data_IF_646925424803
#
_entry.id   IF_646925424803
#
_cell.length_a   1.000
_cell.length_b   1.000
_cell.length_c   1.000
_cell.angle_alpha   90.00
_cell.angle_beta   90.00
_cell.angle_gamma   90.00
#
_symmetry.space_group_name_H-M   'P 1'
#
loop_
_entity.id
_entity.type
_entity.pdbx_description
1 polymer ?
#
# COMPACT_ATOMS: atom_id res chain seq x y z
N UNK A 1 22.66 -12.32 -12.48
CA UNK A 1 23.63 -12.82 -11.53
C UNK A 1 23.24 -12.71 -9.90
N UNK A 2 23.13 -13.31 -8.96
CA UNK A 2 22.67 -13.40 -7.40
C UNK A 2 23.32 -12.29 -7.10
N UNK A 3 22.59 -11.37 -6.61
CA UNK A 3 22.67 -9.90 -6.35
C UNK A 3 23.67 -10.01 -4.25
N UNK A 4 24.25 -11.02 -4.18
CA UNK A 4 24.74 -11.29 -3.34
C UNK A 4 24.17 -10.32 -1.68
N UNK A 5 22.94 -9.82 -2.09
CA UNK A 5 22.07 -9.76 -0.67
C UNK A 5 21.70 -10.46 0.12
N UNK A 6 21.95 -10.40 1.72
CA UNK A 6 21.18 -11.29 2.75
C UNK A 6 20.10 -10.63 2.83
N UNK A 7 19.02 -11.08 1.96
CA UNK A 7 17.51 -11.10 3.03
C UNK A 7 16.80 -11.88 3.49
N UNK A 8 16.04 -11.31 4.47
CA UNK A 8 15.06 -12.19 5.35
C UNK A 8 14.01 -12.90 4.97
N UNK A 9 13.35 -12.20 3.39
CA UNK A 9 12.69 -13.19 2.61
C UNK A 9 13.13 -14.40 2.18
N UNK A 10 14.66 -14.51 1.02
CA UNK A 10 15.46 -15.22 0.92
C UNK A 10 15.83 -16.57 2.07
N UNK A 11 16.46 -16.01 3.21
CA UNK A 11 16.43 -16.55 4.10
C UNK A 11 15.13 -17.22 4.92
N UNK A 12 13.83 -16.92 5.04
CA UNK A 12 12.75 -17.31 5.68
C UNK A 12 12.47 -18.63 4.50
N UNK A 13 12.55 -18.21 2.88
CA UNK A 13 12.08 -19.51 2.27
C UNK A 13 12.99 -20.21 2.06
N UNK A 14 14.13 -20.09 2.45
CA UNK A 14 15.39 -21.51 2.86
C UNK A 14 15.07 -22.03 4.11
N UNK A 15 14.57 -21.68 5.39
CA UNK A 15 14.10 -22.31 6.37
C UNK A 15 12.98 -22.63 6.21
N UNK A 16 11.98 -22.21 5.60
CA UNK A 16 10.82 -23.65 4.74
C UNK A 16 11.53 -24.43 4.28
N UNK A 17 11.98 -24.20 3.00
CA UNK A 17 12.32 -25.37 2.21
C UNK A 17 13.32 -26.53 3.25
N UNK A 18 14.42 -26.03 4.36
CA UNK A 18 14.66 -26.63 4.83
C UNK A 18 13.92 -27.64 5.38
N UNK A 19 12.63 -27.10 6.04
CA UNK A 19 11.83 -28.06 7.09
C UNK A 19 11.42 -28.99 6.13
N UNK A 20 11.28 -29.32 4.37
CA UNK A 20 10.81 -30.67 3.96
C UNK A 20 9.42 -29.98 3.09
N UNK A 21 8.49 -31.23 2.73
CA UNK A 21 7.43 -30.86 2.15
C UNK A 21 6.31 -30.63 3.13
N UNK A 22 5.39 -29.68 2.45
CA UNK A 22 3.99 -29.37 3.11
C UNK A 22 3.98 -28.16 3.88
N UNK A 23 3.68 -27.39 4.51
CA UNK A 23 2.60 -26.10 4.66
C UNK A 23 3.73 -25.26 5.72
N UNK A 24 3.98 -24.18 5.25
CA UNK A 24 5.04 -23.21 5.54
C UNK A 24 4.80 -22.74 7.27
N UNK A 25 5.91 -22.68 8.23
CA UNK A 25 5.76 -22.59 9.19
C UNK A 25 6.61 -20.53 9.15
N UNK A 26 5.56 -20.26 10.32
CA UNK A 26 6.50 -19.07 10.70
C UNK A 26 7.39 -18.83 11.16
N UNK A 27 8.62 -18.18 11.52
CA UNK A 27 9.81 -17.68 12.20
C UNK A 27 9.19 -15.69 12.50
N UNK A 28 9.27 -16.22 14.00
CA UNK A 28 9.74 -14.63 14.65
C UNK A 28 10.91 -14.01 14.72
N UNK A 29 11.06 -12.87 14.80
CA UNK A 29 12.43 -12.18 14.86
C UNK A 29 11.91 -12.12 16.73
N UNK A 30 13.64 -11.98 16.84
CA UNK A 30 13.78 -12.28 18.67
C UNK A 30 13.52 -10.95 19.25
N UNK A 31 13.31 -10.49 20.05
CA UNK A 31 13.08 -8.94 20.77
C UNK A 31 14.20 -9.38 21.70
N UNK A 32 14.61 -8.25 21.60
CA UNK A 32 15.61 -7.12 22.04
C UNK A 32 16.43 -8.30 23.57
N UNK A 33 15.55 -9.09 24.55
CA UNK A 33 15.93 -9.18 25.56
C UNK A 33 16.06 -10.47 25.38
N UNK A 34 16.00 -11.24 24.74
CA UNK A 34 16.46 -12.79 23.92
C UNK A 34 17.65 -12.82 23.02
N UNK A 35 18.20 -11.72 22.39
CA UNK A 35 19.41 -11.60 21.45
C UNK A 35 20.33 -12.40 22.04
N UNK A 36 20.88 -12.84 23.23
CA UNK A 36 21.38 -13.79 23.63
C UNK A 36 21.39 -15.17 23.22
N UNK A 37 20.11 -15.87 22.93
CA UNK A 37 19.43 -16.95 23.04
C UNK A 37 19.21 -17.31 21.46
N UNK A 38 18.41 -16.51 21.09
CA UNK A 38 18.23 -16.65 19.00
C UNK A 38 18.29 -15.53 18.82
N UNK A 39 18.34 -15.50 17.45
CA UNK A 39 17.79 -14.36 16.60
C UNK A 39 16.18 -14.82 15.50
N UNK A 40 16.26 -15.97 15.29
CA UNK A 40 14.72 -16.59 15.11
C UNK A 40 14.47 -17.43 15.70
N UNK A 41 12.82 -17.59 16.00
CA UNK A 41 12.26 -18.50 16.53
C UNK A 41 11.03 -19.19 15.81
N UNK A 42 11.35 -20.29 15.18
CA UNK A 42 9.88 -21.19 14.83
C UNK A 42 9.08 -21.39 16.13
N UNK A 43 7.63 -21.27 16.70
CA UNK A 43 7.12 -21.58 18.27
C UNK A 43 6.53 -22.45 18.01
N UNK A 44 6.27 -23.05 19.07
CA UNK A 44 5.81 -25.32 19.41
C UNK A 44 4.29 -25.06 19.08
N UNK A 45 3.57 -24.16 18.55
CA UNK A 45 2.27 -24.17 17.83
C UNK A 45 2.53 -24.13 16.23
N UNK A 46 3.46 -23.44 15.92
CA UNK A 46 3.67 -23.56 14.66
C UNK A 46 4.14 -25.25 13.77
N UNK A 47 5.05 -25.63 14.86
CA UNK A 47 5.78 -26.98 14.97
C UNK A 47 4.85 -27.93 14.87
N UNK A 48 3.55 -27.80 15.80
CA UNK A 48 2.95 -29.21 15.99
C UNK A 48 2.09 -28.96 15.36
N UNK A 49 1.17 -27.48 14.29
CA UNK A 49 0.91 -27.65 12.96
C UNK A 49 1.03 -28.56 11.83
N UNK A 50 2.86 -28.48 11.84
CA UNK A 50 3.84 -29.15 10.62
C UNK A 50 3.89 -30.63 11.27
N UNK A 51 4.65 -30.78 12.26
CA UNK A 51 5.01 -32.10 12.54
C UNK A 51 3.88 -32.85 13.54
N UNK A 52 2.47 -32.44 14.16
CA UNK A 52 1.78 -33.12 14.60
C UNK A 52 2.37 -32.90 16.34
N UNK A 53 3.41 -33.62 16.86
CA UNK A 53 3.43 -33.44 18.24
C UNK A 53 4.85 -32.48 18.40
N UNK A 54 5.05 -32.04 17.40
CA UNK A 54 5.82 -30.53 17.46
C UNK A 54 7.10 -31.04 18.11
N UNK A 55 7.71 -32.19 17.83
CA UNK A 55 9.20 -32.42 17.74
C UNK A 55 9.56 -32.41 16.08
N UNK A 56 10.90 -31.59 15.99
CA UNK A 56 11.63 -31.12 14.88
C UNK A 56 12.00 -32.32 14.35
N UNK A 57 11.92 -33.13 13.76
CA UNK A 57 13.07 -34.36 13.30
C UNK A 57 14.67 -34.09 13.13
N UNK A 58 15.52 -34.74 13.92
CA UNK A 58 16.94 -34.11 14.35
C UNK A 58 17.33 -33.68 12.34
N UNK A 59 16.92 -34.65 11.55
CA UNK A 59 17.38 -34.85 9.92
C UNK A 59 17.12 -32.94 9.58
N UNK A 60 15.61 -32.25 10.09
CA UNK A 60 15.39 -30.52 9.91
C UNK A 60 16.24 -29.88 10.36
N UNK A 61 17.00 -30.30 11.81
CA UNK A 61 17.67 -29.26 12.55
C UNK A 61 19.17 -28.95 12.05
N UNK A 62 19.38 -30.56 11.60
CA UNK A 62 20.97 -30.44 10.36
C UNK A 62 20.83 -29.67 9.59
N UNK A 63 19.57 -29.81 9.37
CA UNK A 63 19.61 -29.55 7.65
C UNK A 63 19.37 -27.70 7.36
N UNK A 64 18.29 -27.32 8.35
CA UNK A 64 18.77 -25.48 9.07
C UNK A 64 19.87 -25.49 9.45
N UNK A 65 20.67 -26.04 10.13
CA UNK A 65 22.08 -25.58 10.55
C UNK A 65 22.79 -25.53 9.65
N UNK A 66 22.84 -26.43 8.55
CA UNK A 66 23.46 -26.25 7.15
C UNK A 66 23.55 -25.75 6.16
N UNK A 67 22.24 -24.56 6.18
CA UNK A 67 21.60 -23.55 5.47
C UNK A 67 22.94 -22.51 4.50
N UNK A 68 22.98 -22.78 3.71
CA UNK A 68 24.36 -21.88 2.86
C UNK A 68 23.62 -21.45 1.77
N UNK A 69 24.08 -19.98 0.86
CA UNK A 69 23.47 -19.45 0.21
C UNK A 69 24.06 -17.73 0.11
N UNK A 70 24.48 -17.36 -1.07
CA UNK A 70 24.65 -15.77 -1.67
C UNK A 70 23.20 -14.77 -0.93
N UNK A 71 21.90 -15.38 -0.53
CA UNK A 71 20.99 -14.40 -0.02
C UNK A 71 20.65 -15.20 1.23
N UNK A 72 21.09 -16.25 1.73
CA UNK A 72 20.94 -16.88 2.99
C UNK A 72 21.77 -16.44 3.82
N UNK A 73 21.12 -15.88 5.62
CA UNK A 73 22.12 -16.14 6.21
C UNK A 73 22.57 -17.10 7.37
N UNK A 74 24.07 -17.46 7.28
CA UNK A 74 24.51 -18.13 7.58
C UNK A 74 23.96 -18.81 8.82
N UNK A 75 23.60 -19.93 9.74
CA UNK A 75 23.03 -20.28 10.82
C UNK A 75 24.41 -20.63 11.68
N UNK A 76 24.50 -20.06 12.67
CA UNK A 76 25.52 -20.79 13.76
C UNK A 76 24.75 -21.71 14.57
N UNK A 77 23.54 -21.80 14.94
CA UNK A 77 23.11 -22.84 15.85
C UNK A 77 22.01 -23.23 15.50
N UNK A 78 21.19 -24.15 15.62
CA UNK A 78 19.96 -24.33 15.41
C UNK A 78 19.38 -25.48 16.67
N UNK A 79 18.65 -25.04 17.56
CA UNK A 79 18.11 -26.21 18.40
C UNK A 79 16.59 -26.31 18.96
N UNK A 80 16.26 -27.17 19.22
CA UNK A 80 14.45 -27.30 19.50
C UNK A 80 14.65 -26.93 21.16
N UNK A 81 14.06 -26.33 21.36
CA UNK A 81 13.52 -25.80 23.10
C UNK A 81 12.18 -26.15 23.12
N UNK A 82 11.48 -25.56 24.59
CA UNK A 82 10.64 -25.73 24.95
C UNK A 82 9.44 -24.48 24.43
N UNK A 83 10.36 -23.38 24.40
CA UNK A 83 9.07 -22.30 22.87
C UNK A 83 9.17 -22.75 21.81
N UNK A 84 10.01 -23.60 21.01
CA UNK A 84 10.04 -24.58 19.53
C UNK A 84 11.41 -23.96 19.53
N UNK A 85 11.42 -23.86 17.68
CA UNK A 85 12.76 -24.42 17.34
C UNK A 85 13.47 -22.58 17.01
N UNK A 86 14.82 -22.77 18.05
CA UNK A 86 15.48 -21.53 18.06
C UNK A 86 17.04 -21.45 16.73
N UNK A 87 17.04 -20.66 16.55
CA UNK A 87 18.22 -20.11 15.55
C UNK A 87 19.00 -19.58 15.95
N UNK A 88 20.49 -19.01 15.97
CA UNK A 88 21.39 -18.10 16.16
C UNK A 88 21.97 -18.30 14.65
N UNK A 89 21.96 -16.96 14.29
CA UNK A 89 23.04 -16.57 12.86
C UNK A 89 24.40 -16.65 13.20
N UNK A 90 25.36 -17.09 12.04
CA UNK A 90 26.40 -16.64 12.24
C UNK A 90 26.74 -15.17 12.34
N UNK A 91 26.40 -14.25 13.33
CA UNK A 91 26.05 -12.79 13.25
C UNK A 91 27.58 -12.06 12.88
N UNK A 92 28.56 -12.22 13.04
CA UNK A 92 30.42 -11.74 12.75
C UNK A 92 29.97 -12.01 10.94
N UNK A 93 30.03 -12.86 10.22
CA UNK A 93 29.76 -13.28 8.48
C UNK A 93 28.36 -12.83 7.97
N UNK A 94 27.38 -12.39 8.76
CA UNK A 94 26.07 -11.80 8.48
C UNK A 94 26.73 -10.12 8.55
N UNK A 95 27.46 -9.78 9.36
CA UNK A 95 28.00 -8.00 9.26
C UNK A 95 28.85 -8.13 8.32
N UNK A 96 29.49 -8.97 8.36
CA UNK A 96 30.66 -8.83 7.24
C UNK A 96 30.21 -8.74 5.98
N UNK A 97 29.16 -9.51 5.68
CA UNK A 97 28.43 -9.43 4.28
C UNK A 97 27.37 -8.23 4.14
N UNK A 98 26.32 -7.52 5.19
CA UNK A 98 26.16 -6.66 5.14
C UNK A 98 26.86 -5.75 4.69
N UNK A 99 27.96 -5.14 6.07
CA UNK A 99 28.74 -4.30 5.45
C UNK A 99 29.48 -4.04 4.51
N UNK A 100 29.92 -5.12 3.93
CA UNK A 100 30.95 -5.56 2.65
C UNK A 100 30.07 -5.29 1.60
N UNK A 101 28.28 -5.03 1.04
CA UNK A 101 27.96 -5.15 0.39
C UNK A 101 26.94 -3.72 0.83
N UNK A 102 27.28 -2.86 1.37
CA UNK A 102 26.50 -1.62 2.22
C UNK A 102 25.59 -0.87 0.05
N UNK A 103 26.15 -0.64 -0.38
CA UNK A 103 25.96 0.10 -1.88
C UNK A 103 24.78 -0.86 -2.50
N UNK A 104 24.60 -2.40 -2.14
CA UNK A 104 23.36 -3.29 -3.20
C UNK A 104 22.33 -3.39 -1.69
N UNK A 105 22.44 -2.77 -1.21
CA UNK A 105 21.25 -2.39 -0.33
C UNK A 105 20.27 -1.35 -0.05
N UNK A 106 21.26 0.02 -0.59
CA UNK A 106 21.02 0.81 -1.15
C UNK A 106 20.31 1.36 -2.54
N UNK A 107 20.77 0.66 -3.35
CA UNK A 107 20.79 0.85 -4.26
C UNK A 107 19.05 -0.11 -4.75
N UNK A 108 18.17 0.83 -6.17
CA UNK A 108 16.91 0.11 -6.02
C UNK A 108 17.11 -1.09 -6.40
N UNK A 109 16.53 -2.02 -6.24
CA UNK A 109 16.46 -3.33 -6.49
C UNK A 109 15.74 -3.35 -8.49
N UNK A 110 16.95 -3.88 -8.85
CA UNK A 110 16.71 -4.15 -10.71
C UNK A 110 15.72 -5.17 -10.40
N UNK A 111 14.80 -4.96 -10.99
CA UNK A 111 13.63 -6.72 -11.35
C UNK A 111 14.20 -7.27 -12.58
N UNK A 112 14.26 -8.42 -12.42
CA UNK A 112 14.77 -8.78 -13.94
C UNK A 112 13.45 -9.32 -15.30
N UNK A 113 12.79 -9.23 -14.59
CA UNK A 113 11.41 -9.11 -15.78
C UNK A 113 10.34 -7.83 -14.94
N UNK A 114 9.09 -7.53 -15.44
CA UNK A 114 8.57 -6.26 -15.39
C UNK A 114 7.73 -6.72 -13.83
N UNK A 115 7.61 -6.53 -13.10
CA UNK A 115 6.81 -6.98 -11.76
C UNK A 115 5.32 -6.87 -11.71
N UNK A 116 4.19 -7.12 -11.45
CA UNK A 116 2.69 -7.12 -11.15
C UNK A 116 2.80 -5.70 -11.83
N UNK A 117 1.57 -5.55 -12.40
CA UNK A 117 0.88 -3.88 -12.37
C UNK A 117 0.28 -3.03 -11.51
N UNK A 118 0.33 -2.35 -10.85
CA UNK A 118 -0.47 -1.67 -9.30
C UNK A 118 -0.36 -0.48 -9.79
N UNK A 119 -2.31 -0.29 -9.95
CA UNK A 119 -2.98 0.79 -10.01
C UNK A 119 -3.02 1.46 -8.63
N UNK A 120 -2.32 2.41 -7.96
CA UNK A 120 -2.84 3.01 -6.72
C UNK A 120 -3.75 4.39 -7.02
N UNK A 121 -5.16 4.11 -6.84
CA UNK A 121 -5.98 4.84 -6.70
C UNK A 121 -6.23 5.48 -5.42
N UNK A 122 -5.74 7.48 -5.65
CA UNK A 122 -6.01 7.71 -4.10
C UNK A 122 -7.25 9.46 -4.16
N UNK A 123 -8.71 8.85 -4.12
CA UNK A 123 -9.51 9.96 -4.66
C UNK A 123 -9.14 11.27 -4.01
N UNK A 124 -8.59 11.53 -2.67
CA UNK A 124 -8.03 12.40 -2.00
C UNK A 124 -7.47 13.64 -2.60
N UNK A 125 -6.33 13.09 -3.69
CA UNK A 125 -6.23 14.37 -4.49
C UNK A 125 -6.98 14.79 -5.94
N UNK A 126 -8.45 14.77 -5.83
CA UNK A 126 -9.45 15.47 -6.67
C UNK A 126 -9.59 16.67 -6.07
N UNK A 127 -9.39 17.20 -4.25
CA UNK A 127 -10.11 17.71 -3.56
C UNK A 127 -8.62 19.24 -3.63
N UNK A 128 -9.18 20.34 -3.87
CA UNK A 128 -8.13 21.44 -3.30
C UNK A 128 -7.65 21.52 -1.91
N UNK A 129 -6.12 22.03 -1.54
CA UNK A 129 -5.25 21.51 -0.93
C UNK A 129 -6.37 22.24 0.50
N UNK A 130 -6.62 23.48 0.40
CA UNK A 130 -7.45 24.21 1.31
C UNK A 130 -8.28 23.28 1.77
N UNK A 131 -9.28 21.93 1.28
CA UNK A 131 -10.15 21.03 1.35
C UNK A 131 -9.76 20.05 1.60
N UNK A 132 -8.64 19.51 1.67
CA UNK A 132 -7.76 18.29 2.31
C UNK A 132 -8.22 18.28 4.10
N UNK A 133 -8.66 17.36 4.26
CA UNK A 133 -8.46 16.61 5.85
C UNK A 133 -7.41 16.00 6.40
N UNK A 134 -7.31 16.13 7.74
CA UNK A 134 -5.93 15.16 8.00
C UNK A 134 -6.44 13.79 7.42
N UNK A 135 -7.54 13.54 7.62
CA UNK A 135 -7.73 11.21 7.17
C UNK A 135 -7.12 11.55 5.36
N UNK A 136 -7.59 12.42 5.10
CA UNK A 136 -7.32 12.85 3.61
C UNK A 136 -5.65 12.52 2.95
N UNK A 137 -5.27 13.76 4.25
CA UNK A 137 -3.41 13.90 3.95
C UNK A 137 -3.12 12.72 4.63
N UNK A 138 -3.60 11.79 5.49
CA UNK A 138 -3.19 10.36 5.44
C UNK A 138 -2.96 9.62 4.61
N UNK A 139 -4.21 9.59 3.97
CA UNK A 139 -4.15 8.53 2.88
C UNK A 139 -2.86 8.85 1.64
N UNK A 140 -3.19 9.87 1.43
CA UNK A 140 -2.11 10.62 0.17
C UNK A 140 -0.58 10.41 0.54
N UNK A 141 -0.12 10.61 1.99
CA UNK A 141 0.94 10.02 2.39
C UNK A 141 1.41 8.39 2.61
N UNK A 142 -0.27 7.78 2.88
CA UNK A 142 0.34 6.32 2.59
C UNK A 142 0.48 5.81 1.04
N UNK A 143 -0.46 6.45 -0.09
CA UNK A 143 -0.34 5.88 -0.86
C UNK A 143 0.74 6.57 -1.81
N UNK A 144 1.92 7.47 -1.65
CA UNK A 144 2.89 7.55 -1.86
C UNK A 144 3.81 7.02 -1.25
N UNK A 145 4.05 6.97 -0.18
CA UNK A 145 5.12 5.76 0.86
C UNK A 145 4.52 4.36 -0.06
N UNK A 146 3.56 3.64 -0.52
CA UNK A 146 3.09 2.11 -0.47
C UNK A 146 3.88 2.73 -2.30
N UNK A 147 3.19 3.73 -2.76
CA UNK A 147 3.78 3.54 -4.15
C UNK A 147 5.67 3.10 -4.65
N UNK A 148 6.37 4.18 -3.54
CA UNK A 148 7.66 4.13 -3.05
C UNK A 148 8.57 2.60 -2.74
N UNK A 149 7.24 2.26 -1.82
CA UNK A 149 7.61 0.69 -1.50
C UNK A 149 7.67 -0.40 -2.66
N UNK A 150 6.40 -0.31 -3.14
CA UNK A 150 6.44 -1.29 -4.54
C UNK A 150 6.93 -1.31 -5.59
N UNK A 151 7.60 0.00 -5.91
CA UNK A 151 8.66 0.52 -7.05
C UNK A 151 10.10 0.02 -6.54
N UNK A 152 10.34 0.00 -5.28
CA UNK A 152 11.19 -0.44 -4.57
C UNK A 152 11.45 -2.17 -4.76
N UNK A 153 10.22 -2.73 -4.47
CA UNK A 153 10.47 -4.24 -4.61
C UNK A 153 9.95 -4.54 -6.84
N UNK A 154 10.21 -4.04 -7.23
CA UNK A 154 10.31 -4.09 -8.98
C UNK A 154 8.83 -4.33 -9.54
N UNK A 155 7.67 -3.83 -8.76
CA UNK A 155 6.27 -3.53 -9.16
C UNK A 155 6.30 -2.22 -9.67
N UNK A 156 5.58 -2.70 -11.44
CA UNK A 156 4.70 -1.16 -11.79
C UNK A 156 4.19 -0.71 -11.25
N UNK A 157 4.28 0.77 -10.98
CA UNK A 157 2.91 1.52 -9.85
C UNK A 157 2.90 2.63 -10.74
N UNK A 158 1.42 2.85 -11.27
CA UNK A 158 0.65 3.77 -11.79
C UNK A 158 0.16 4.35 -10.46
N UNK A 159 -0.03 5.72 -10.51
CA UNK A 159 -0.70 6.92 -9.65
C UNK A 159 -2.20 7.44 -10.61
N UNK A 160 -2.68 7.23 -9.54
CA UNK A 160 -4.49 8.06 -10.24
C UNK A 160 -4.89 8.60 -8.81
N UNK A 161 -5.42 9.86 -9.35
CA UNK A 161 -5.73 10.87 -9.91
C UNK A 161 -4.63 11.47 -10.22
N UNK A 162 -4.45 12.04 -11.83
CA UNK A 162 -3.58 13.09 -11.84
C UNK A 162 -4.09 14.11 -10.92
N UNK A 163 -3.19 15.13 -10.54
CA UNK A 163 -3.66 16.24 -10.18
C UNK A 163 -4.29 17.35 -10.81
N UNK A 164 -5.65 17.93 -10.96
CA UNK A 164 -6.14 18.76 -11.39
C UNK A 164 -6.44 20.14 -10.79
N UNK A 165 -5.81 20.30 -9.70
CA UNK A 165 -5.95 21.45 -9.15
C UNK A 165 -4.70 22.07 -9.07
N UNK A 166 -4.41 23.65 -9.64
CA UNK A 166 -3.40 23.94 -9.86
C UNK A 166 -2.21 24.38 -8.51
N UNK A 167 -2.69 24.32 -7.19
CA UNK A 167 -1.93 24.76 -6.30
C UNK A 167 -1.32 23.30 -5.80
N UNK A 168 -2.52 22.44 -5.63
CA UNK A 168 -1.95 20.81 -4.99
C UNK A 168 -0.47 20.16 -5.53
N UNK A 169 0.26 20.80 -6.64
CA UNK A 169 1.66 20.09 -7.06
C UNK A 169 2.39 20.98 -6.43
N UNK A 170 2.03 21.83 -5.78
CA UNK A 170 2.88 22.72 -4.86
C UNK A 170 3.09 22.45 -3.54
N UNK A 171 1.85 21.98 -3.07
CA UNK A 171 1.52 21.37 -1.80
C UNK A 171 2.20 20.07 -1.30
N UNK A 172 1.95 19.16 -2.96
CA UNK A 172 2.72 17.92 -2.46
C UNK A 172 4.52 18.28 -2.97
N UNK A 173 4.84 18.42 -3.34
CA UNK A 173 6.10 18.85 -3.51
C UNK A 173 7.14 19.65 -2.08
N UNK A 174 5.94 20.50 -1.36
CA UNK A 174 6.20 20.90 0.13
C UNK A 174 6.09 19.61 1.03
N UNK A 175 5.29 18.95 1.15
CA UNK A 175 5.03 17.79 1.53
C UNK A 175 6.72 16.21 1.22
N UNK A 176 7.18 16.53 0.24
CA UNK A 176 7.93 15.60 -0.79
C UNK A 176 7.21 14.37 -0.93
N UNK A 177 6.03 14.56 -1.71
CA UNK A 177 5.32 13.50 -2.26
C UNK A 177 5.75 13.63 -3.85
N UNK A 178 5.65 12.23 -4.42
CA UNK A 178 5.97 12.36 -5.71
C UNK A 178 4.64 11.82 -6.57
N UNK A 179 4.00 12.85 -6.79
CA UNK A 179 2.99 12.38 -7.46
C UNK A 179 2.51 12.86 -9.09
N UNK A 180 2.01 12.19 -10.16
CA UNK A 180 1.73 12.45 -11.54
C UNK A 180 1.19 13.93 -11.14
N UNK A 181 1.24 14.85 -12.14
CA UNK A 181 0.66 16.53 -12.72
C UNK A 181 -0.46 15.70 -13.18
N UNK A 182 -1.00 16.60 -13.64
CA UNK A 182 -2.47 16.65 -14.91
C UNK A 182 -2.20 15.51 -16.05
N UNK A 183 -3.15 15.12 -16.18
CA UNK A 183 -3.09 14.57 -17.81
C UNK A 183 -4.40 14.99 -18.68
N UNK A 184 -3.95 14.58 -19.89
CA UNK A 184 -5.45 14.91 -20.68
C UNK A 184 -6.59 14.04 -20.22
N UNK A 185 -7.67 14.74 -20.28
CA UNK A 185 -9.40 14.40 -20.24
C UNK A 185 -9.31 13.11 -20.39
N UNK A 186 -9.96 12.27 -19.73
CA UNK A 186 -9.99 10.74 -20.43
C UNK A 186 -11.79 10.80 -21.03
N UNK A 187 -11.76 10.04 -21.69
CA UNK A 187 -12.96 10.59 -22.60
C UNK A 187 -14.26 9.40 -21.84
N UNK A 188 -14.99 10.37 -21.31
CA UNK A 188 -16.21 10.11 -21.05
C UNK A 188 -17.84 9.49 -21.64
N UNK A 189 -17.84 9.58 -23.34
CA UNK A 189 -19.15 9.31 -23.63
C UNK A 189 -19.14 8.11 -23.70
N UNK A 190 -18.54 6.96 -23.62
CA UNK A 190 -18.63 5.69 -23.59
C UNK A 190 -18.98 4.83 -22.40
N UNK A 191 -18.68 5.85 -21.32
CA UNK A 191 -19.11 5.12 -20.11
C UNK A 191 -20.44 6.41 -20.25
N UNK A 192 -21.13 6.96 -20.03
CA UNK A 192 -22.36 8.00 -19.96
C UNK A 192 -23.00 7.12 -21.05
N UNK A 193 -23.07 6.65 -22.24
CA UNK A 193 -24.13 5.49 -22.84
C UNK A 193 -24.41 4.50 -22.35
N UNK A 194 -23.19 3.74 -21.74
CA UNK A 194 -23.27 2.54 -20.85
C UNK A 194 -24.24 3.16 -19.66
N UNK A 195 -24.18 3.91 -18.87
CA UNK A 195 -24.98 4.62 -17.43
C UNK A 195 -25.89 4.63 -17.64
N UNK A 196 -26.29 5.63 -18.87
CA UNK A 196 -27.81 5.74 -19.38
C UNK A 196 -28.79 4.12 -19.29
N UNK A 197 -28.29 3.16 -20.73
CA UNK A 197 -28.48 2.14 -20.54
C UNK A 197 -29.08 1.02 -19.25
N UNK A 198 -28.13 1.73 -18.34
CA UNK A 198 -28.34 0.56 -17.04
C UNK A 198 -29.16 1.62 -16.25
N UNK A 199 -29.60 3.41 -16.64
CA UNK A 199 -30.86 3.71 -15.78
C UNK A 199 -32.16 2.73 -15.91
N UNK A 200 -33.05 2.87 -14.76
CA UNK A 200 -34.28 2.02 -15.16
C UNK A 200 -35.16 3.11 -14.98
N UNK A 201 -36.24 3.38 -16.74
CA UNK A 201 -37.05 3.93 -17.14
C UNK A 201 -38.15 4.74 -16.43
N UNK A 202 -38.06 4.34 -15.10
CA UNK A 202 -39.87 4.09 -14.29
C UNK A 202 -39.06 5.11 -13.03
N UNK A 203 -38.15 5.35 -12.97
CA UNK A 203 -37.72 6.36 -11.51
C UNK A 203 -36.86 7.71 -11.81
N UNK A 204 -37.20 8.45 -13.25
CA UNK A 204 -37.09 9.70 -13.24
C UNK A 204 -38.28 10.44 -13.78
N UNK A 205 -39.58 10.79 -12.71
CA UNK A 205 -40.17 11.46 -13.16
C UNK A 205 -40.03 12.95 -12.31
N UNK A 206 -38.99 13.65 -12.35
CA UNK A 206 -38.40 15.22 -12.03
C UNK A 206 -37.72 15.49 -12.42
N UNK A 207 -37.20 16.53 -12.57
CA UNK A 207 -35.77 17.18 -13.35
C UNK A 207 -35.12 16.69 -11.79
N UNK A 208 -33.84 16.55 -12.96
CA UNK A 208 -32.81 16.32 -12.51
C UNK A 208 -31.46 17.24 -12.46
N UNK A 209 -30.81 17.57 -10.98
CA UNK A 209 -29.95 18.08 -10.86
C UNK A 209 -28.86 18.31 -11.52
N UNK A 210 -28.16 19.66 -12.66
CA UNK A 210 -27.09 19.37 -13.42
C UNK A 210 -26.16 18.69 -13.08
N UNK A 211 -25.68 17.93 -14.06
CA UNK A 211 -24.49 16.80 -13.96
C UNK A 211 -24.66 15.35 -13.02
N UNK A 212 -26.03 15.50 -12.94
CA UNK A 212 -26.93 14.21 -12.32
C UNK A 212 -27.24 13.42 -13.50
N UNK A 213 -27.14 11.99 -13.89
CA UNK A 213 -27.35 11.49 -14.65
C UNK A 213 -28.27 10.24 -14.59
N UNK A 214 -28.33 9.97 -13.07
CA UNK A 214 -29.41 9.41 -12.55
C UNK A 214 -28.67 7.97 -11.33
N UNK A 215 -29.89 7.34 -11.33
CA UNK A 215 -29.40 5.85 -10.21
C UNK A 215 -29.49 4.72 -11.21
N UNK A 216 -28.28 4.68 -10.70
CA UNK A 216 -27.77 2.74 -10.89
C UNK A 216 -28.13 1.49 -9.75
N UNK A 217 -29.05 0.65 -9.96
CA UNK A 217 -28.68 -0.42 -9.09
C UNK A 217 -27.72 -1.17 -9.17
N UNK A 218 -27.46 -1.74 -8.06
CA UNK A 218 -25.85 -2.14 -8.04
C UNK A 218 -25.99 -3.12 -7.31
N UNK A 219 -27.48 -4.10 -6.70
CA UNK A 219 -28.30 -5.38 -5.51
C UNK A 219 -27.41 -6.75 -5.93
N UNK A 220 -27.69 -6.61 -7.47
CA UNK A 220 -27.12 -8.05 -7.74
C UNK A 220 -25.73 -8.32 -7.42
N UNK A 221 -24.47 -7.37 -7.92
CA UNK A 221 -23.35 -7.31 -7.69
C UNK A 221 -22.64 -7.21 -6.37
N UNK A 222 -23.78 -6.66 -5.73
CA UNK A 222 -23.40 -7.23 -3.95
C UNK A 222 -23.24 -7.58 -3.51
N UNK A 223 -24.85 -8.85 -4.01
CA UNK A 223 -24.90 -10.13 -3.59
C UNK A 223 -23.91 -11.03 -4.26
N UNK A 224 -23.76 -10.61 -5.66
CA UNK A 224 -22.73 -12.09 -5.61
C UNK A 224 -21.62 -11.76 -5.60
N UNK A 225 -20.82 -10.73 -5.33
CA UNK A 225 -19.18 -10.43 -5.01
C UNK A 225 -19.08 -9.20 -4.20
N UNK A 226 -19.96 -8.41 -3.68
CA UNK A 226 -19.74 -7.72 -2.56
C UNK A 226 -19.57 -8.13 -0.89
N UNK A 227 -19.89 -9.58 -0.92
CA UNK A 227 -20.25 -9.78 0.63
C UNK A 227 -18.78 -10.68 0.39
N UNK A 228 -17.95 -11.19 -0.35
CA UNK A 228 -17.15 -12.10 -0.41
C UNK A 228 -15.68 -11.23 -0.23
N UNK A 229 -16.38 -9.99 -1.03
CA UNK A 229 -15.06 -8.54 -0.85
C UNK A 229 -14.99 -7.95 0.27
N UNK A 230 -15.95 -8.09 1.60
CA UNK A 230 -16.41 -7.64 2.15
C UNK A 230 -16.92 -6.32 1.89
N UNK A 231 -17.86 -5.74 1.56
CA UNK A 231 -18.23 -4.60 0.79
C UNK A 231 -19.25 -4.40 1.66
N UNK A 232 -19.79 -2.95 1.78
CA UNK A 232 -20.65 -2.73 3.15
C UNK A 232 -22.22 -3.71 2.04
N UNK A 233 -23.21 -3.82 2.83
CA UNK A 233 -24.37 -4.24 2.66
C UNK A 233 -25.43 -3.53 2.01
N UNK A 234 -25.32 -2.38 2.07
CA UNK A 234 -26.08 -0.98 1.94
C UNK A 234 -26.04 -0.60 0.55
N UNK A 235 -24.48 -1.06 -0.51
CA UNK A 235 -24.29 -0.10 -1.45
C UNK A 235 -25.35 -0.56 -2.77
N UNK A 236 -26.83 -0.73 -2.05
CA UNK A 236 -28.12 -1.36 -3.73
C UNK A 236 -28.24 0.11 -4.55
N UNK A 237 -27.52 1.24 -4.29
CA UNK A 237 -28.14 2.11 -5.58
C UNK A 237 -26.42 2.99 -5.83
N UNK A 238 -26.37 3.46 -6.72
CA UNK A 238 -25.14 4.47 -6.64
C UNK A 238 -25.91 5.53 -7.43
N UNK A 239 -25.94 6.91 -6.82
CA UNK A 239 -26.07 7.73 -8.10
C UNK A 239 -25.06 8.35 -8.88
N UNK A 240 -24.83 8.27 -10.45
CA UNK A 240 -24.22 8.63 -11.20
C UNK A 240 -24.32 10.07 -11.54
N UNK A 241 -23.09 10.38 -11.94
CA UNK A 241 -22.86 11.75 -11.77
C UNK A 241 -21.30 12.37 -12.91
N UNK A 242 -22.07 13.12 -13.74
CA UNK A 242 -20.48 13.42 -14.64
C UNK A 242 -19.15 13.54 -13.91
N UNK A 243 -18.70 13.92 -12.82
CA UNK A 243 -17.54 13.64 -11.84
C UNK A 243 -17.79 12.20 -11.85
N UNK A 244 -18.00 11.57 -11.74
CA UNK A 244 -18.00 10.15 -11.00
C UNK A 244 -17.62 9.02 -12.40
N UNK A 245 -18.39 9.54 -13.56
CA UNK A 245 -17.94 9.49 -14.93
C UNK A 245 -16.80 9.89 -15.47
N UNK A 246 -16.30 11.05 -14.91
CA UNK A 246 -14.58 11.23 -15.25
C UNK A 246 -13.92 10.53 -14.35
N UNK A 247 -13.95 10.10 -12.80
CA UNK A 247 -13.38 9.39 -12.06
C UNK A 247 -12.91 8.08 -12.91
N UNK A 248 -14.27 7.49 -12.88
CA UNK A 248 -13.94 6.13 -14.11
C UNK A 248 -13.41 5.84 -15.16
N UNK A 249 -14.08 7.29 -15.70
CA UNK A 249 -12.67 6.83 -17.11
C UNK A 249 -11.37 7.27 -16.73
N UNK A 250 -10.44 7.68 -15.90
CA UNK A 250 -9.36 7.73 -15.58
C UNK A 250 -8.65 6.53 -15.06
N UNK A 251 -9.59 6.00 -14.33
CA UNK A 251 -9.60 4.93 -13.60
C UNK A 251 -9.10 3.65 -15.10
N UNK A 252 -10.29 3.92 -16.01
CA UNK A 252 -10.38 2.77 -16.99
C UNK A 252 -8.94 2.97 -18.19
N UNK A 253 -9.20 4.34 -18.57
CA UNK A 253 -7.32 4.48 -19.09
C UNK A 253 -6.29 4.60 -17.80
N UNK A 254 -5.94 4.66 -17.37
CA UNK A 254 -5.00 3.58 -16.22
C UNK A 254 -4.81 2.43 -16.13
N UNK A 255 -5.61 1.93 -16.38
CA UNK A 255 -5.74 0.37 -16.55
C UNK A 255 -5.61 -0.21 -17.54
N UNK A 256 -5.96 0.56 -18.64
CA UNK A 256 -5.54 0.08 -20.29
C UNK A 256 -4.36 0.38 -20.42
N UNK A 257 -4.10 1.65 -20.42
CA UNK A 257 -3.08 2.03 -21.45
C UNK A 257 -1.44 2.69 -20.80
N UNK A 258 -0.85 1.04 -20.03
CA UNK A 258 -0.08 1.46 -19.33
C UNK A 258 1.62 1.52 -20.29
N UNK A 259 2.25 2.15 -19.24
CA UNK A 259 3.38 3.07 -20.26
C UNK A 259 4.30 1.74 -20.31
N UNK A 260 4.92 1.94 -21.93
CA UNK A 260 5.45 0.79 -22.52
C UNK A 260 5.33 -0.44 -23.18
N UNK A 261 3.86 -0.35 -23.09
CA UNK A 261 2.88 -1.52 -24.20
C UNK A 261 3.10 -1.10 -25.81
N UNK A 262 3.48 -1.74 -26.04
CA UNK A 262 3.02 -2.11 -27.57
C UNK A 262 2.10 -2.01 -27.91
N UNK A 263 1.28 -1.57 -28.86
CA UNK A 263 0.35 -1.90 -29.82
C UNK A 263 -0.41 -3.36 -29.93
N UNK A 264 -1.59 -4.16 -29.22
CA UNK A 264 -1.62 -5.44 -29.55
C UNK A 264 -1.44 -5.39 -30.87
N UNK A 265 -0.21 -6.44 -31.42
CA UNK A 265 -0.01 -7.13 -32.46
C UNK A 265 -1.37 -7.88 -32.62
N UNK A 266 -1.90 -7.64 -33.90
CA UNK A 266 -2.52 -8.75 -34.62
C UNK A 266 -2.93 -10.21 -34.55
N UNK A 267 -2.03 -10.60 -33.70
CA UNK A 267 -1.13 -12.90 -33.96
C UNK A 267 -1.45 -12.77 -32.75
N UNK A 268 -1.26 -12.27 -31.58
CA UNK A 268 -1.79 -13.11 -30.04
C UNK A 268 -2.88 -13.38 -29.95
N UNK A 269 -2.95 -15.01 -29.60
CA UNK A 269 -4.15 -15.45 -29.13
C UNK A 269 -4.94 -14.75 -27.86
N UNK A 270 -6.38 -15.13 -27.50
CA UNK A 270 -7.08 -14.67 -26.68
C UNK A 270 -6.91 -14.92 -25.27
N UNK A 271 -5.76 -16.30 -25.04
CA UNK A 271 -6.12 -16.73 -23.74
C UNK A 271 -4.37 -17.20 -23.02
N UNK A 272 -3.78 -15.90 -22.74
CA UNK A 272 -2.48 -16.81 -21.81
C UNK A 272 -2.39 -15.41 -20.65
N UNK A 273 -2.81 -14.09 -21.37
CA UNK A 273 -1.88 -13.14 -20.66
C UNK A 273 -2.83 -11.68 -20.35
N UNK A 274 -3.82 -11.82 -19.91
CA UNK A 274 -4.59 -11.03 -19.33
C UNK A 274 -3.92 -10.17 -18.37
N UNK A 275 -3.31 -9.37 -18.53
CA UNK A 275 -2.17 -8.53 -17.66
C UNK A 275 -3.10 -8.21 -16.49
N UNK A 276 -2.97 -9.14 -14.91
CA UNK A 276 -3.62 -8.76 -13.82
C UNK A 276 -3.56 -7.40 -13.34
N UNK A 277 -3.64 -6.01 -13.94
CA UNK A 277 -3.68 -5.20 -12.93
C UNK A 277 -4.40 -5.07 -11.41
N UNK A 278 -3.66 -5.20 -10.80
CA UNK A 278 -4.39 -5.20 -9.23
C UNK A 278 -4.28 -3.65 -8.93
N UNK A 279 -5.79 -3.12 -8.69
CA UNK A 279 -6.24 -1.69 -8.27
C UNK A 279 -6.12 -1.91 -6.80
N UNK A 280 -5.54 -0.85 -5.84
CA UNK A 280 -5.49 -0.79 -4.79
C UNK A 280 -5.70 0.85 -4.34
N UNK A 281 -7.24 0.82 -4.07
CA UNK A 281 -7.97 2.34 -3.61
C UNK A 281 -7.27 2.81 -2.05
N UNK A 282 -6.12 3.84 -1.59
CA UNK A 282 -6.16 4.00 -0.63
C UNK A 282 -7.20 5.58 -0.65
N UNK A 283 -7.90 5.40 1.07
CA UNK A 283 -9.04 6.00 1.18
C UNK A 283 -8.68 6.27 2.90
N UNK A 284 -9.49 7.29 2.97
CA UNK A 284 -10.07 8.07 4.32
C UNK A 284 -10.88 6.88 4.72
N UNK A 285 -11.28 6.72 5.69
CA UNK A 285 -12.85 5.94 6.33
C UNK A 285 -13.42 6.36 6.12
N UNK A 286 -13.53 8.33 5.99
CA UNK A 286 -14.80 8.74 5.41
C UNK A 286 -15.42 8.26 4.08
N UNK A 287 -14.11 8.30 3.01
CA UNK A 287 -14.47 7.88 2.12
C UNK A 287 -14.68 6.41 1.13
N UNK A 288 -14.48 5.61 2.34
CA UNK A 288 -14.31 4.23 1.90
C UNK A 288 -16.18 4.03 1.28
N UNK A 289 -16.88 4.22 1.81
CA UNK A 289 -18.24 4.01 1.44
C UNK A 289 -18.80 4.08 -0.15
N UNK A 290 -18.24 5.31 -0.14
CA UNK A 290 -18.36 5.84 -1.57
C UNK A 290 -17.31 5.46 -2.53
N UNK A 291 -16.03 4.83 -2.31
CA UNK A 291 -15.11 4.04 -3.02
C UNK A 291 -15.72 2.69 -3.71
N UNK A 292 -16.43 2.41 -3.03
CA UNK A 292 -16.96 0.92 -2.90
C UNK A 292 -18.05 0.95 -3.76
N UNK A 293 -18.65 2.18 -3.92
CA UNK A 293 -20.01 2.55 -4.99
C UNK A 293 -19.08 2.53 -5.96
N UNK A 294 -18.05 3.37 -6.43
CA UNK A 294 -17.42 3.55 -7.99
C UNK A 294 -16.90 2.07 -7.90
N UNK A 295 -16.19 1.00 -7.23
CA UNK A 295 -15.78 -0.11 -8.14
C UNK A 295 -16.63 -0.71 -8.21
N UNK A 296 -17.62 -0.90 -7.45
CA UNK A 296 -19.16 -2.07 -8.12
C UNK A 296 -19.40 -1.12 -9.53
N UNK A 297 -19.54 0.17 -9.28
CA UNK A 297 -20.13 0.88 -10.63
C UNK A 297 -18.85 0.80 -11.75
N UNK A 298 -17.72 0.77 -11.75
CA UNK A 298 -16.69 0.32 -12.71
C UNK A 298 -17.04 -0.94 -13.34
N UNK A 299 -17.34 -2.07 -12.40
CA UNK A 299 -17.58 -3.50 -13.05
C UNK A 299 -18.97 -3.46 -13.82
N UNK A 300 -19.99 -2.23 -13.23
CA UNK A 300 -21.05 -2.51 -14.00
C UNK A 300 -20.89 -2.03 -15.55
N UNK A 301 -20.45 -1.14 -15.33
CA UNK A 301 -20.20 -0.37 -16.44
C UNK A 301 -19.15 -0.82 -17.73
N UNK A 302 -18.27 -1.56 -17.44
CA UNK A 302 -17.10 -2.24 -18.07
C UNK A 302 -16.71 -3.44 -17.61
N UNK A 303 -16.88 -4.52 -18.91
CA UNK A 303 -16.72 -5.72 -18.61
C UNK A 303 -14.92 -5.58 -18.70
N UNK A 304 -14.19 -5.00 -18.94
CA UNK A 304 -12.36 -5.10 -18.27
C UNK A 304 -12.31 -4.40 -17.48
N UNK A 305 -12.93 -3.95 -16.45
CA UNK A 305 -12.54 -3.47 -14.90
C UNK A 305 -11.99 -4.78 -14.51
N UNK A 306 -10.42 -3.81 -14.29
CA UNK A 306 -9.80 -4.96 -13.11
C UNK A 306 -10.35 -5.82 -12.11
N UNK A 307 -10.17 -7.21 -12.21
CA UNK A 307 -10.74 -8.37 -11.60
C UNK A 307 -10.15 -8.19 -9.61
N UNK A 308 -9.13 -7.70 -9.41
CA UNK A 308 -8.83 -7.24 -8.20
C UNK A 308 -8.25 -6.31 -7.83
N UNK A 309 -9.22 -5.77 -7.00
CA UNK A 309 -9.99 -4.30 -6.57
C UNK A 309 -9.65 -4.36 -4.60
N UNK A 310 -8.94 -3.41 -4.29
CA UNK A 310 -8.48 -3.81 -2.91
C UNK A 310 -8.74 -2.33 -2.07
N UNK A 311 -8.96 -1.82 -1.16
CA UNK A 311 -9.36 -1.11 -0.33
C UNK A 311 -8.39 -0.91 1.10
N UNK A 312 -7.38 0.26 0.95
CA UNK A 312 -6.43 0.20 2.19
C UNK A 312 -7.35 1.59 2.68
N UNK A 313 -8.22 1.07 3.71
CA UNK A 313 -8.61 1.97 4.81
C UNK A 313 -7.56 2.79 5.71
N UNK A 314 -7.77 4.03 5.68
CA UNK A 314 -6.72 5.04 6.62
C UNK A 314 -7.80 5.41 7.66
N UNK A 315 -7.62 5.15 9.14
CA UNK A 315 -8.00 5.43 10.01
C UNK A 315 -8.32 7.08 10.35
N UNK A 316 -9.39 7.47 11.27
CA UNK A 316 -9.12 8.99 11.09
C UNK A 316 -8.45 9.11 12.18
N UNK A 317 -7.98 10.70 12.00
CA UNK A 317 -7.15 11.55 12.09
C UNK A 317 -7.45 12.81 13.25
N UNK A 318 -7.21 12.88 14.32
CA UNK A 318 -7.57 13.87 15.28
C UNK A 318 -6.53 14.44 15.75
N UNK A 319 -6.53 16.01 15.58
CA UNK A 319 -5.44 17.11 16.75
C UNK A 319 -6.01 16.98 18.23
N UNK A 320 -5.32 16.37 18.92
CA UNK A 320 -5.56 17.40 20.35
C UNK A 320 -5.71 18.69 20.63
N UNK A 321 -6.85 19.35 21.35
CA UNK A 321 -6.50 20.75 21.60
C UNK A 321 -6.94 21.59 20.49
N UNK A 322 -7.34 21.28 19.89
CA UNK A 322 -7.13 22.26 18.02
C UNK A 322 -9.23 22.13 18.07
N UNK A 323 -9.95 23.40 18.15
CA UNK A 323 -11.20 23.62 17.62
C UNK A 323 -11.27 23.81 15.86
N UNK A 324 -11.74 22.97 15.47
CA UNK A 324 -11.67 22.49 14.32
C UNK A 324 -11.27 21.39 13.33
N UNK A 325 -12.05 21.52 12.21
CA UNK A 325 -11.21 20.60 11.46
C UNK A 325 -9.61 20.97 10.63
N UNK A 326 -8.58 20.94 11.27
CA UNK A 326 -7.57 21.22 10.80
C UNK A 326 -7.02 20.81 9.40
N UNK A 327 -7.26 21.78 8.09
CA UNK A 327 -6.36 21.40 6.57
C UNK A 327 -5.29 21.04 6.84
N UNK A 328 -5.15 20.42 5.93
CA UNK A 328 -3.70 19.48 5.43
C UNK A 328 -2.45 20.73 5.75
N UNK A 329 -2.96 21.73 4.67
CA UNK A 329 -2.00 23.26 4.56
C UNK A 329 -1.72 23.62 6.42
N UNK A 330 -2.79 23.92 6.78
CA UNK A 330 -2.95 24.63 8.24
C UNK A 330 -2.12 23.96 9.14
N UNK A 331 -2.13 22.54 9.32
CA UNK A 331 -1.61 21.33 9.68
C UNK A 331 -0.17 21.63 9.58
N UNK A 332 0.15 21.90 8.58
CA UNK A 332 2.18 21.85 7.81
C UNK A 332 1.89 23.02 8.51
N UNK A 333 1.38 23.97 8.29
CA UNK A 333 2.26 25.59 8.81
C UNK A 333 1.92 25.55 10.69
N UNK A 334 0.97 24.79 11.40
CA UNK A 334 1.56 24.43 12.64
C UNK A 334 2.75 24.08 13.05
N UNK A 335 3.12 22.71 12.11
CA UNK A 335 3.77 21.58 12.72
C UNK A 335 5.31 22.29 12.17
N UNK A 336 5.55 23.41 11.19
CA UNK A 336 6.73 24.22 10.64
C UNK A 336 6.73 25.56 11.88
N UNK A 337 5.75 26.18 12.75
CA UNK A 337 5.69 26.75 13.63
C UNK A 337 6.42 26.60 14.71
N UNK A 338 5.97 25.17 15.35
CA UNK A 338 6.77 24.49 16.16
C UNK A 338 8.10 24.05 16.16
N UNK A 339 8.36 23.17 15.12
CA UNK A 339 10.00 22.79 14.67
C UNK A 339 10.90 24.84 14.91
N UNK A 340 10.05 25.40 14.14
CA UNK A 340 11.08 26.54 14.54
C UNK A 340 10.99 27.14 15.90
N UNK A 341 9.90 27.08 16.53
CA UNK A 341 10.03 27.41 17.90
C UNK A 341 10.71 26.55 19.10
N UNK A 342 10.83 25.07 18.76
CA UNK A 342 11.83 23.88 19.20
C UNK A 342 13.17 24.22 19.24
N UNK A 343 13.54 24.64 17.91
CA UNK A 343 14.89 24.89 17.18
C UNK A 343 15.54 26.10 17.90
N UNK A 344 14.56 26.89 17.78
CA UNK A 344 14.70 28.46 18.53
C UNK A 344 15.48 28.12 20.09
N UNK A 345 14.72 27.50 20.70
CA UNK A 345 15.50 26.67 22.35
C UNK A 345 16.54 26.38 22.38
N UNK A 346 16.60 25.38 20.91
CA UNK A 346 17.66 24.59 21.34
C UNK A 346 18.99 25.00 20.55
N UNK A 347 19.23 26.16 19.77
CA UNK A 347 20.16 26.49 19.22
C UNK A 347 20.10 28.20 19.18
N UNK A 348 19.18 29.03 19.93
CA UNK A 348 19.47 30.15 19.67
C UNK A 348 18.12 30.63 19.05
N UNK A 349 18.29 32.05 18.84
CA UNK A 349 16.49 32.79 18.81
C UNK A 349 17.00 33.46 17.73
N UNK A 350 18.02 33.67 17.11
CA UNK A 350 18.42 34.13 15.27
C UNK A 350 18.54 33.14 14.21
N UNK A 351 17.65 31.65 14.18
CA UNK A 351 18.00 31.06 13.29
C UNK A 351 17.04 31.02 12.00
N UNK A 352 15.72 31.84 12.54
CA UNK A 352 14.80 32.10 11.69
C UNK A 352 15.14 33.21 10.56
N UNK A 353 15.96 34.27 10.68
CA UNK A 353 16.66 34.75 9.77
C UNK A 353 17.82 34.27 8.25
N UNK A 354 18.38 32.92 9.18
CA UNK A 354 19.01 31.91 8.35
C UNK A 354 18.73 31.28 7.53
N UNK A 355 19.13 31.71 6.08
CA UNK A 355 18.54 30.83 4.65
C UNK A 355 18.76 29.34 4.74
N UNK A 356 20.03 28.72 5.60
CA UNK A 356 20.27 27.74 5.79
C UNK A 356 19.46 27.05 7.12
N UNK A 357 18.79 27.18 7.65
CA UNK A 357 17.68 26.99 8.43
C UNK A 357 16.70 26.64 8.24
N UNK A 358 15.98 27.81 7.01
CA UNK A 358 14.58 27.49 6.66
C UNK A 358 14.62 25.93 5.88
N UNK A 359 15.25 25.80 5.22
CA UNK A 359 15.36 24.22 4.89
C UNK A 359 15.22 23.03 5.67
N UNK A 360 16.01 23.06 6.77
CA UNK A 360 16.48 22.76 7.88
C UNK A 360 14.50 22.29 8.56
N UNK A 361 14.25 23.59 8.77
CA UNK A 361 13.10 23.54 8.86
C UNK A 361 12.05 22.76 8.68
N UNK A 362 11.57 22.96 6.98
CA UNK A 362 11.25 22.40 6.09
C UNK A 362 11.62 20.66 6.43
N UNK A 363 12.30 20.37 6.40
CA UNK A 363 12.82 18.94 6.56
C UNK A 363 12.24 18.29 7.66
N UNK A 364 12.62 18.92 8.62
CA UNK A 364 11.86 18.52 10.25
C UNK A 364 10.54 18.69 10.08
N UNK A 365 9.88 19.09 9.45
CA UNK A 365 8.49 19.75 9.64
C UNK A 365 7.79 18.53 8.85
N UNK A 366 8.00 18.49 7.66
CA UNK A 366 7.79 17.26 7.13
C UNK A 366 8.28 16.11 7.50
N UNK A 367 8.93 15.67 8.10
CA UNK A 367 9.23 14.55 8.75
C UNK A 367 8.49 14.60 9.78
N UNK A 368 8.13 15.44 10.65
CA UNK A 368 7.44 15.40 11.77
C UNK A 368 6.11 14.91 11.22
N UNK A 369 5.26 15.55 10.30
CA UNK A 369 3.96 15.23 10.00
C UNK A 369 4.22 13.97 8.48
N UNK A 370 5.18 13.48 8.61
CA UNK A 370 4.86 11.82 7.74
C UNK A 370 5.43 10.86 9.30
N UNK A 371 6.14 11.11 9.99
CA UNK A 371 6.17 10.20 11.04
C UNK A 371 4.95 9.80 11.65
N UNK A 372 4.11 11.27 12.11
CA UNK A 372 2.68 11.43 13.17
C UNK A 372 1.84 10.61 12.19
N UNK A 373 1.71 10.86 10.49
CA UNK A 373 0.82 10.32 9.76
C UNK A 373 0.91 8.44 9.27
N UNK A 374 2.26 8.52 9.31
CA UNK A 374 2.34 7.05 9.24
C UNK A 374 2.82 5.82 10.13
N UNK A 375 3.24 6.26 11.35
CA UNK A 375 3.37 5.43 12.53
C UNK A 375 1.94 4.66 13.23
N UNK A 376 1.02 5.01 12.94
CA UNK A 376 0.03 4.50 13.28
C UNK A 376 -0.47 3.42 12.31
N UNK A 377 -0.34 2.29 12.46
CA UNK A 377 -0.95 1.28 11.54
C UNK A 377 -2.20 1.80 10.75
N UNK A 378 -2.56 1.87 9.75
CA UNK A 378 -3.69 2.06 8.92
C UNK A 378 -4.90 0.62 9.62
N UNK A 379 -5.87 1.42 9.65
CA UNK A 379 -7.11 -0.16 10.58
C UNK A 379 -7.63 -0.37 9.40
N UNK A 380 -7.17 -1.50 9.27
CA UNK A 380 -7.08 -3.11 8.41
C UNK A 380 -8.29 -3.71 9.23
N UNK A 381 -9.46 -3.93 8.62
CA UNK A 381 -10.63 -4.94 9.11
C UNK A 381 -10.53 -5.68 10.43
N UNK A 382 -11.14 -6.11 11.64
CA UNK A 382 -11.30 -6.79 12.42
C UNK A 382 -10.76 -7.62 12.50
N UNK A 383 -9.36 -8.20 12.24
CA UNK A 383 -8.95 -9.67 12.54
C UNK A 383 -8.55 -9.86 13.86
N UNK A 384 -8.94 -11.06 14.37
CA UNK A 384 -8.61 -11.48 15.58
C UNK A 384 -7.36 -11.36 16.16
N UNK A 385 -6.86 -11.01 17.18
CA UNK A 385 -5.65 -10.71 17.51
C UNK A 385 -4.10 -11.74 17.30
N UNK A 386 -4.57 -12.77 16.56
CA UNK A 386 -3.86 -14.15 16.34
C UNK A 386 -3.51 -14.12 14.93
N UNK A 387 -3.51 -13.56 14.12
CA UNK A 387 -3.86 -13.86 12.69
C UNK A 387 -2.73 -12.34 11.98
N UNK A 388 -2.28 -11.70 12.79
CA UNK A 388 -1.32 -10.49 11.85
C UNK A 388 0.02 -10.77 11.61
N UNK A 389 0.24 -12.03 11.08
CA UNK A 389 1.42 -12.34 9.95
C UNK A 389 0.87 -12.89 9.34
N UNK A 390 -0.15 -13.23 8.56
CA UNK A 390 -0.83 -14.27 7.62
C UNK A 390 -0.97 -13.89 6.08
N UNK A 391 -0.99 -12.85 5.93
CA UNK A 391 -1.71 -12.31 4.81
C UNK A 391 -0.33 -10.81 4.15
N UNK A 392 0.72 -10.87 4.43
CA UNK A 392 1.45 -9.59 4.05
C UNK A 392 2.65 -10.77 3.41
N UNK A 393 2.46 -11.58 3.48
CA UNK A 393 3.77 -12.59 2.49
C UNK A 393 2.60 -13.60 1.20
N UNK A 394 2.04 -12.64 0.57
CA UNK A 394 1.89 -13.19 -0.47
C UNK A 394 0.83 -12.09 -1.74
N UNK A 395 1.76 -10.76 -1.08
CA UNK A 395 2.23 -9.35 -2.34
C UNK A 395 3.43 -10.08 -2.72
#
# INVERSE_FOLDING_TARGET
>A
MATGRLGVGETLGALNTALGPGDPVWFKETRARHLRARDFLAPRPALQARFGDGQVPERVVRAVAGLQGPGVAPVLRCAPTPAGLALQLQRPAVFERVLGAVAAYVAPATPAAPGPRVLLHCPALRSAPGALRLSQLRAVLVADHLARTLRAHGESVRLVPAVRDPHMPTFLQQLRVDWPAASERAATEALRNRALAELSPAQERGALPRGVLGTVCLKELVQERGRAAGYDPNLDKCLVTEDLLSVLAELQEAARCWPGDSPPSLAAAPDANADRCMVVHVVSCEEEFQQQKVDLLWRKLDDQAPLTQKHLVCGPVKVAGAPGTLTAPEYYELRYAQVCKASAVKHGRDLAQDPAWTEVFSVLSVATVKFEMLSTAPHGQHFHKGHQERHLRHV
#
